data_IF_903138354020
#
_entry.id   IF_903138354020
#
_cell.length_a   1.000
_cell.length_b   1.000
_cell.length_c   1.000
_cell.angle_alpha   90.00
_cell.angle_beta   90.00
_cell.angle_gamma   90.00
#
_symmetry.space_group_name_H-M   'P 1'
#
loop_
_entity.id
_entity.type
_entity.pdbx_description
1 polymer ?
#
# COMPACT_ATOMS: atom_id res chain seq x y z
N UNK A 1 11.43 1.57 -12.58
CA UNK A 1 10.98 0.97 -11.27
C UNK A 1 9.42 0.54 -11.55
N UNK A 2 9.12 -0.66 -11.55
CA UNK A 2 7.17 -1.12 -11.65
C UNK A 2 6.70 -0.54 -10.44
N UNK A 3 5.59 -0.47 -10.12
CA UNK A 3 4.76 -0.08 -8.89
C UNK A 3 4.71 -1.61 -8.12
N UNK A 4 4.51 -2.49 -9.18
CA UNK A 4 4.46 -4.02 -8.45
C UNK A 4 5.30 -4.40 -7.86
N UNK A 5 5.86 -5.21 -7.23
CA UNK A 5 6.94 -5.14 -6.25
C UNK A 5 7.19 -4.07 -4.97
N UNK A 6 7.16 -2.99 -4.83
CA UNK A 6 7.10 -2.32 -4.12
C UNK A 6 6.39 -2.45 -2.16
N UNK A 7 8.01 -2.50 -1.81
CA UNK A 7 7.21 -2.37 -0.03
C UNK A 7 6.35 -1.65 0.58
N UNK A 8 5.54 -2.42 1.34
CA UNK A 8 4.50 -1.04 1.74
C UNK A 8 4.63 -1.00 2.99
N UNK A 9 5.09 0.20 3.67
CA UNK A 9 5.50 0.52 5.16
C UNK A 9 4.26 1.66 5.31
N UNK A 10 4.14 1.42 6.63
CA UNK A 10 3.10 2.81 7.24
C UNK A 10 3.92 3.63 8.04
N UNK A 11 3.26 5.01 8.33
CA UNK A 11 4.06 6.32 8.54
C UNK A 11 4.82 5.90 10.06
N UNK A 12 5.27 4.59 10.55
CA UNK A 12 5.63 4.65 11.30
C UNK A 12 7.14 3.47 11.36
N UNK A 13 6.86 2.86 9.70
CA UNK A 13 7.99 1.94 9.57
C UNK A 13 7.87 0.79 9.54
N UNK A 14 6.56 -0.16 9.87
CA UNK A 14 6.29 -1.57 10.33
C UNK A 14 6.44 -1.83 8.42
N UNK A 15 6.80 -2.87 8.12
CA UNK A 15 6.52 -3.10 7.02
C UNK A 15 4.78 -4.21 6.96
N UNK A 16 4.31 -3.79 5.85
CA UNK A 16 2.71 -4.18 5.62
C UNK A 16 2.40 -4.82 4.73
N UNK A 17 3.33 -5.44 3.80
CA UNK A 17 3.53 -6.42 2.78
C UNK A 17 4.08 -5.57 1.58
N UNK A 18 3.72 -6.35 0.27
CA UNK A 18 4.61 -6.49 -0.98
C UNK A 18 3.28 -5.54 -2.20
N UNK A 19 3.00 -4.98 -2.78
CA UNK A 19 2.57 -4.46 -3.87
C UNK A 19 2.10 -5.88 -5.01
N UNK A 20 1.17 -6.76 -5.30
CA UNK A 20 1.05 -7.64 -6.06
C UNK A 20 0.31 -7.48 -7.43
N UNK A 21 -0.31 -6.53 -7.35
CA UNK A 21 -1.38 -6.02 -8.46
C UNK A 21 -1.91 -4.80 -8.40
N UNK A 22 -2.28 -4.21 -9.44
CA UNK A 22 -3.43 -2.79 -9.58
C UNK A 22 -4.43 -2.56 -10.32
N UNK A 23 -5.55 -2.75 -9.34
CA UNK A 23 -6.47 -2.42 -9.77
C UNK A 23 -7.21 -0.92 -10.30
N UNK A 24 -7.54 -0.38 -12.08
CA UNK A 24 -7.89 0.98 -11.91
C UNK A 24 -9.51 1.03 -11.73
N UNK A 25 -9.30 1.81 -11.42
CA UNK A 25 -10.83 2.01 -11.13
C UNK A 25 -11.96 3.41 -11.77
N UNK A 26 -10.78 4.03 -12.41
CA UNK A 26 -11.37 5.41 -13.46
C UNK A 26 -11.47 6.13 -12.72
N UNK A 27 -11.22 6.58 -11.35
CA UNK A 27 -11.44 7.86 -10.35
C UNK A 27 -9.78 7.61 -9.43
N UNK A 28 -9.52 6.34 -8.76
CA UNK A 28 -8.74 6.48 -8.33
C UNK A 28 -7.80 4.76 -8.57
N UNK A 29 -6.53 4.76 -8.42
CA UNK A 29 -6.49 2.97 -8.93
C UNK A 29 -6.05 2.24 -7.48
N UNK A 30 -6.48 1.29 -7.17
CA UNK A 30 -6.64 0.30 -5.83
C UNK A 30 -5.44 -0.74 -6.43
N UNK A 31 -4.37 -0.47 -5.31
CA UNK A 31 -3.27 -1.16 -4.94
C UNK A 31 -3.47 -2.26 -4.43
N UNK A 32 -3.28 -3.98 -4.96
CA UNK A 32 -3.60 -5.06 -4.08
C UNK A 32 -2.35 -5.42 -3.33
N UNK A 33 -2.68 -5.48 -2.22
CA UNK A 33 -0.99 -5.64 -1.35
C UNK A 33 -1.59 -7.12 -0.22
N UNK A 34 0.03 -7.68 -0.83
CA UNK A 34 0.08 -9.03 0.00
C UNK A 34 0.96 -9.17 1.18
N UNK A 35 0.26 -9.43 2.20
CA UNK A 35 1.49 -9.57 3.54
C UNK A 35 0.93 -11.37 4.20
N UNK A 36 2.05 -11.90 3.39
CA UNK A 36 2.21 -13.07 4.04
C UNK A 36 1.04 -14.40 3.47
N UNK A 37 -0.33 -14.59 3.99
CA UNK A 37 -1.43 -15.34 3.74
C UNK A 37 -2.32 -14.37 3.54
N UNK A 38 -2.57 -12.71 3.88
CA UNK A 38 -3.34 -11.98 3.57
C UNK A 38 -2.86 -11.14 2.90
N UNK A 39 -3.89 -10.62 1.91
CA UNK A 39 -4.39 -9.63 0.92
C UNK A 39 -4.96 -8.90 1.72
N UNK A 40 -4.94 -7.36 1.06
CA UNK A 40 -5.38 -6.17 1.47
C UNK A 40 -5.46 -5.43 0.43
N UNK A 41 -6.11 -4.16 0.08
CA UNK A 41 -6.20 -3.12 -0.69
C UNK A 41 -6.02 -1.61 0.01
N UNK A 42 -5.01 -1.09 -0.85
CA UNK A 42 -4.54 0.06 -0.67
C UNK A 42 -4.78 1.29 -1.79
N UNK A 43 -6.07 1.92 -1.74
CA UNK A 43 -6.49 3.26 -2.28
C UNK A 43 -5.53 4.29 -2.66
N UNK A 44 -5.14 4.26 -3.98
CA UNK A 44 -4.08 5.50 -4.34
C UNK A 44 -4.69 6.80 -4.08
N UNK A 45 -5.30 7.65 -2.69
CA UNK A 45 -5.80 8.37 -2.52
C UNK A 45 -4.55 9.50 -1.92
N UNK A 46 -4.55 10.85 -2.36
CA UNK A 46 -3.94 11.97 -1.08
C UNK A 46 -3.88 11.88 0.75
N UNK A 47 -5.01 11.27 0.69
CA UNK A 47 -5.27 11.49 2.32
C UNK A 47 -4.61 9.85 3.17
N UNK A 48 -4.64 8.98 1.57
CA UNK A 48 -3.82 7.90 2.36
C UNK A 48 -2.37 7.65 1.79
N UNK A 49 -2.21 8.12 0.70
CA UNK A 49 0.02 7.85 0.33
C UNK A 49 0.63 8.76 1.00
N UNK A 50 1.61 8.13 1.61
CA UNK A 50 2.17 9.81 1.61
C UNK A 50 3.60 9.69 0.91
N UNK A 51 3.77 8.83 0.26
CA UNK A 51 5.35 8.45 -0.53
C UNK A 51 5.52 7.69 -0.85
N UNK A 52 5.95 7.86 -2.11
CA UNK A 52 6.20 6.40 -3.19
C UNK A 52 8.13 6.78 -3.27
N UNK A 53 8.87 5.90 -3.08
CA UNK A 53 10.26 6.25 -3.47
C UNK A 53 10.11 4.89 -4.49
N UNK A 54 10.54 5.23 -5.74
CA UNK A 54 10.79 4.06 -6.91
C UNK A 54 12.12 3.99 -6.86
N UNK A 55 12.92 4.75 -6.15
CA UNK A 55 15.08 3.97 -6.23
C UNK A 55 14.96 3.28 -5.09
N UNK A 56 14.28 2.92 -3.57
CA UNK A 56 14.05 2.12 -3.15
C UNK A 56 13.26 1.19 -3.31
N UNK A 57 12.49 1.22 -3.98
CA UNK A 57 11.53 0.01 -3.81
C UNK A 57 10.55 0.14 -2.67
N UNK A 58 9.67 1.57 -2.59
CA UNK A 58 9.41 1.79 -0.93
C UNK A 58 7.83 2.36 -1.17
N UNK A 59 7.21 2.28 -0.70
CA UNK A 59 5.87 2.92 -0.78
C UNK A 59 5.37 3.17 0.71
N UNK A 60 4.90 4.53 1.41
CA UNK A 60 4.68 4.99 2.60
C UNK A 60 3.68 5.03 2.55
N UNK A 61 2.42 4.64 3.50
CA UNK A 61 0.84 5.36 3.33
C UNK A 61 0.51 5.87 5.24
N UNK A 62 -0.21 6.66 5.02
CA UNK A 62 -1.03 7.03 5.96
C UNK A 62 -1.99 5.82 7.03
N UNK A 63 -1.86 5.35 7.83
CA UNK A 63 -2.96 4.04 8.68
C UNK A 63 -4.20 5.25 9.43
N UNK A 64 -5.07 5.04 8.44
CA UNK A 64 -6.14 5.65 8.58
C UNK A 64 -7.14 5.17 9.36
N UNK A 65 -7.58 4.66 10.50
CA UNK A 65 -8.26 4.31 11.80
C UNK A 65 -9.70 3.90 11.04
N UNK A 66 -10.02 2.42 11.16
CA UNK A 66 -11.60 1.93 10.18
C UNK A 66 -11.28 1.69 9.26
N UNK A 67 -10.25 2.38 8.21
CA UNK A 67 -10.05 2.03 6.75
C UNK A 67 -9.05 0.57 6.69
N UNK A 68 -8.33 0.41 7.27
CA UNK A 68 -7.32 -0.52 7.55
C UNK A 68 -7.39 -1.43 8.87
N UNK A 69 -8.37 -1.60 9.22
CA UNK A 69 -8.78 -2.19 10.80
C UNK A 69 -8.38 -3.70 10.57
N UNK A 70 -8.40 -4.71 9.41
CA UNK A 70 -8.18 -5.52 9.08
C UNK A 70 -6.51 -5.81 8.78
N UNK A 71 -5.44 -5.09 8.88
CA UNK A 71 -4.45 -5.45 8.50
C UNK A 71 -3.47 -5.33 9.77
N UNK A 72 -2.51 -6.67 9.78
CA UNK A 72 -2.24 -7.48 10.92
C UNK A 72 -0.92 -6.41 10.73
N UNK A 73 -0.30 -6.06 11.75
CA UNK A 73 0.73 -5.49 12.52
C UNK A 73 1.91 -5.87 12.68
#
# INVERSE_FOLDING_TARGET
FEIEGLEVFDEEGHPCGIIEDIIPTGSNDVYVVRNGDLEWMLPMIDSVVKSIDLEQGKLVFHRIEGLFEDIPV
#
